data_IF_673028999647
#
_entry.id   IF_673028999647
#
_cell.length_a   1.000
_cell.length_b   1.000
_cell.length_c   1.000
_cell.angle_alpha   90.00
_cell.angle_beta   90.00
_cell.angle_gamma   90.00
#
_symmetry.space_group_name_H-M   'P 1'
#
loop_
_entity.id
_entity.type
_entity.pdbx_description
1 polymer ?
#
# COMPACT_ATOMS: atom_id res chain seq x y z
N UNK A 1 -8.56 -78.42 18.38
CA UNK A 1 -7.50 -78.06 19.08
C UNK A 1 -7.77 -77.05 18.56
N UNK A 2 -8.42 -75.22 19.17
CA UNK A 2 -7.73 -74.70 19.84
C UNK A 2 -6.57 -73.46 19.54
N UNK A 3 -6.75 -72.36 18.64
CA UNK A 3 -6.65 -71.54 18.98
C UNK A 3 -7.12 -70.13 18.76
N UNK A 4 -8.30 -69.86 20.28
CA UNK A 4 -8.71 -68.40 20.29
C UNK A 4 -7.64 -67.74 20.64
N UNK A 5 -7.64 -66.49 20.08
CA UNK A 5 -7.54 -65.12 20.64
C UNK A 5 -6.98 -63.83 20.06
N UNK A 6 -7.93 -62.86 20.33
CA UNK A 6 -8.07 -61.38 20.22
C UNK A 6 -7.32 -60.59 19.54
N UNK A 7 -8.32 -59.69 19.34
CA UNK A 7 -7.95 -58.39 18.64
C UNK A 7 -9.12 -57.28 18.26
N UNK A 8 -9.91 -57.27 19.44
CA UNK A 8 -10.92 -56.23 19.84
C UNK A 8 -10.25 -55.03 19.76
N UNK A 9 -9.91 -53.76 18.88
CA UNK A 9 -9.61 -52.27 19.24
C UNK A 9 -9.22 -51.35 18.97
N UNK A 10 -9.43 -50.44 18.68
CA UNK A 10 -9.45 -48.84 18.11
C UNK A 10 -10.51 -48.83 16.58
N UNK A 11 -11.45 -49.19 16.68
CA UNK A 11 -12.05 -46.93 17.33
C UNK A 11 -11.87 -46.03 16.10
N UNK A 12 -12.20 -45.98 15.61
CA UNK A 12 -13.21 -44.56 14.47
C UNK A 12 -12.03 -43.11 14.80
N UNK A 13 -11.04 -42.88 14.01
CA UNK A 13 -10.61 -41.56 14.26
C UNK A 13 -9.91 -41.31 12.98
N UNK A 14 -10.02 -40.89 11.96
CA UNK A 14 -9.90 -40.54 10.37
C UNK A 14 -11.30 -39.36 9.83
N UNK A 15 -11.83 -39.11 10.51
CA UNK A 15 -12.92 -38.00 9.26
C UNK A 15 -12.54 -36.50 9.72
N UNK A 16 -11.50 -36.18 10.40
CA UNK A 16 -12.05 -34.89 10.68
C UNK A 16 -10.30 -34.04 10.54
N UNK A 17 -10.37 -33.60 9.24
CA UNK A 17 -9.20 -33.29 8.43
C UNK A 17 -9.64 -31.95 7.34
N UNK A 18 -11.03 -31.52 7.27
CA UNK A 18 -11.11 -31.11 6.18
C UNK A 18 -12.78 -30.38 6.45
N UNK A 19 -12.37 -29.69 7.67
CA UNK A 19 -13.85 -28.28 7.51
C UNK A 19 -12.79 -26.90 8.06
N UNK A 20 -11.67 -26.91 7.04
CA UNK A 20 -11.22 -25.26 6.74
C UNK A 20 -11.94 -24.89 5.90
N UNK A 21 -12.95 -23.45 5.85
CA UNK A 21 -12.98 -23.27 4.92
C UNK A 21 -12.44 -23.28 3.61
N UNK A 22 -12.35 -23.88 2.47
CA UNK A 22 -11.84 -23.74 1.27
C UNK A 22 -11.98 -22.02 0.97
N UNK A 23 -11.24 -21.09 1.23
CA UNK A 23 -10.95 -19.69 1.28
C UNK A 23 -11.22 -19.90 -0.42
N UNK A 24 -12.60 -19.37 -1.11
CA UNK A 24 -12.86 -18.99 -2.38
C UNK A 24 -12.35 -17.59 -2.58
N UNK A 25 -11.49 -17.91 -3.86
CA UNK A 25 -11.13 -16.49 -4.38
C UNK A 25 -12.18 -16.22 -5.11
N UNK A 26 -12.18 -14.55 -4.67
CA UNK A 26 -13.54 -13.78 -4.94
C UNK A 26 -13.07 -13.49 -6.68
N UNK A 27 -14.38 -13.60 -7.20
CA UNK A 27 -14.37 -13.27 -8.55
C UNK A 27 -14.21 -11.63 -8.99
N UNK A 28 -13.41 -12.05 -10.32
CA UNK A 28 -12.55 -11.12 -10.54
C UNK A 28 -13.39 -9.71 -11.03
N UNK A 29 -14.71 -9.77 -11.31
CA UNK A 29 -15.65 -8.89 -10.93
C UNK A 29 -16.12 -8.10 -9.85
N UNK A 30 -16.05 -9.10 -8.72
CA UNK A 30 -16.19 -8.51 -7.42
C UNK A 30 -14.71 -8.02 -6.79
N UNK A 31 -13.45 -8.58 -7.27
CA UNK A 31 -11.95 -7.76 -7.03
C UNK A 31 -12.27 -5.99 -7.54
N UNK A 32 -12.54 -6.03 -8.98
CA UNK A 32 -12.92 -4.60 -9.72
C UNK A 32 -13.66 -3.84 -8.79
N UNK A 33 -15.15 -4.50 -8.26
CA UNK A 33 -15.82 -3.77 -7.77
C UNK A 33 -15.26 -2.76 -6.28
N UNK A 34 -14.57 -3.70 -5.29
CA UNK A 34 -13.49 -4.07 -4.36
C UNK A 34 -12.55 -2.74 -4.35
N UNK A 35 -11.86 -2.71 -5.70
CA UNK A 35 -11.11 -1.70 -5.59
C UNK A 35 -11.52 -0.16 -6.21
N UNK A 36 -12.52 -0.14 -6.93
CA UNK A 36 -13.30 0.99 -7.20
C UNK A 36 -13.96 1.81 -5.44
N UNK A 37 -14.79 0.88 -5.16
CA UNK A 37 -15.15 1.33 -4.01
C UNK A 37 -14.06 1.61 -2.67
N UNK A 38 -13.57 1.00 -2.70
CA UNK A 38 -12.40 1.51 -1.69
C UNK A 38 -11.31 2.49 -1.96
N UNK A 39 -11.62 3.13 -3.44
CA UNK A 39 -10.57 4.21 -4.29
C UNK A 39 -9.22 3.35 -4.34
N UNK A 40 -8.83 2.23 -4.16
CA UNK A 40 -7.20 1.58 -3.63
C UNK A 40 -7.36 1.61 -5.79
N UNK A 41 -8.40 1.32 -6.72
CA UNK A 41 -7.98 1.52 -8.19
C UNK A 41 -7.04 2.94 -8.40
N UNK A 42 -7.76 4.33 -7.70
CA UNK A 42 -6.78 5.55 -7.82
C UNK A 42 -5.91 5.17 -7.28
N UNK A 43 -5.20 4.78 -6.38
CA UNK A 43 -4.25 4.72 -5.21
C UNK A 43 -3.18 4.03 -6.80
N UNK A 44 -3.58 2.52 -6.70
CA UNK A 44 -2.94 2.01 -8.09
C UNK A 44 -1.93 2.82 -9.32
N UNK A 45 -3.21 3.79 -9.76
CA UNK A 45 -3.06 4.20 -11.01
C UNK A 45 -2.31 5.68 -10.87
N UNK A 46 -2.20 6.25 -9.66
CA UNK A 46 -1.23 7.18 -9.61
C UNK A 46 -0.08 7.44 -9.23
N UNK A 47 0.53 5.88 -9.25
CA UNK A 47 1.72 5.50 -9.19
C UNK A 47 2.66 5.76 -10.24
N UNK A 48 2.13 6.34 -11.53
CA UNK A 48 2.67 6.63 -13.15
C UNK A 48 2.89 8.24 -12.53
N UNK A 49 2.09 8.75 -12.44
CA UNK A 49 2.75 10.00 -11.66
C UNK A 49 4.03 10.34 -10.97
N UNK A 50 3.66 9.37 -9.95
CA UNK A 50 5.15 9.32 -9.26
C UNK A 50 5.71 9.13 -10.11
N UNK A 51 5.89 7.92 -10.94
CA UNK A 51 7.28 6.99 -11.47
C UNK A 51 8.02 8.62 -12.42
N UNK A 52 6.74 8.99 -13.18
CA UNK A 52 7.36 10.34 -13.96
C UNK A 52 7.94 11.46 -13.63
N UNK A 53 7.78 11.75 -12.30
CA UNK A 53 8.32 12.54 -11.29
C UNK A 53 10.03 12.65 -11.11
N UNK A 54 10.85 10.96 -11.47
CA UNK A 54 11.57 10.36 -11.06
C UNK A 54 13.27 11.56 -11.65
N UNK A 55 12.71 12.38 -12.93
CA UNK A 55 14.38 13.07 -13.48
C UNK A 55 14.68 14.58 -12.25
N UNK A 56 13.24 14.41 -11.79
CA UNK A 56 13.48 15.84 -11.07
C UNK A 56 13.93 15.56 -9.74
N UNK A 57 14.21 14.29 -9.43
CA UNK A 57 14.97 13.56 -8.25
C UNK A 57 16.20 13.40 -7.94
N UNK A 58 16.37 12.86 -9.48
CA UNK A 58 18.36 12.41 -10.47
C UNK A 58 18.83 13.80 -9.75
N UNK A 59 18.21 15.16 -10.38
CA UNK A 59 18.90 16.47 -10.61
C UNK A 59 19.39 16.55 -11.84
N UNK A 60 19.19 15.69 -12.99
CA UNK A 60 18.97 15.39 -14.05
C UNK A 60 18.17 16.90 -14.95
N UNK A 61 18.62 18.04 -15.64
CA UNK A 61 18.22 18.54 -16.17
C UNK A 61 16.88 18.57 -17.09
N UNK A 62 15.90 19.38 -17.43
CA UNK A 62 14.53 19.05 -17.87
C UNK A 62 15.25 19.39 -19.63
N UNK A 63 16.07 18.57 -20.29
CA UNK A 63 16.32 18.55 -21.35
C UNK A 63 15.69 17.04 -22.01
N UNK A 64 16.21 17.09 -23.21
CA UNK A 64 16.09 15.47 -24.06
C UNK A 64 15.54 14.09 -23.15
N UNK A 65 16.80 13.85 -22.01
CA UNK A 65 16.81 12.65 -21.38
C UNK A 65 15.39 12.89 -20.69
N UNK A 66 15.31 13.95 -19.39
CA UNK A 66 13.67 13.56 -19.13
C UNK A 66 12.82 13.71 -19.45
N UNK A 67 12.31 14.48 -20.69
CA UNK A 67 10.89 14.15 -21.57
C UNK A 67 11.24 12.41 -22.03
N UNK A 68 12.52 11.76 -22.58
CA UNK A 68 12.08 10.23 -23.06
C UNK A 68 11.98 9.64 -21.76
N UNK A 69 12.64 9.72 -20.40
CA UNK A 69 12.21 8.78 -19.67
C UNK A 69 10.66 9.41 -18.97
N UNK A 70 10.30 10.67 -19.08
CA UNK A 70 8.57 10.75 -18.94
C UNK A 70 8.04 9.60 -19.73
N UNK A 71 8.40 9.82 -20.96
CA UNK A 71 7.56 8.80 -22.07
C UNK A 71 7.18 7.64 -21.94
N UNK A 72 8.82 7.00 -21.31
CA UNK A 72 9.15 6.10 -21.01
C UNK A 72 8.18 5.27 -19.64
N UNK A 73 8.30 6.19 -18.66
CA UNK A 73 7.36 5.63 -17.29
C UNK A 73 6.21 5.86 -17.72
N UNK A 74 5.45 6.95 -18.64
CA UNK A 74 4.46 6.36 -18.96
C UNK A 74 3.70 5.41 -19.14
N UNK A 75 4.61 4.70 -20.33
CA UNK A 75 4.13 3.43 -20.73
C UNK A 75 4.34 2.32 -20.30
N UNK A 76 5.15 2.57 -19.24
CA UNK A 76 5.91 1.41 -18.30
C UNK A 76 4.69 1.35 -17.18
N UNK A 77 4.57 1.97 -16.38
CA UNK A 77 3.60 2.29 -15.90
C UNK A 77 2.41 2.69 -16.39
N UNK A 78 1.87 2.07 -17.35
CA UNK A 78 0.38 1.97 -17.64
C UNK A 78 -0.82 1.17 -16.78
N UNK A 79 -1.89 2.21 -16.62
CA UNK A 79 -2.68 2.01 -15.58
C UNK A 79 -3.58 0.71 -15.98
N UNK A 80 -3.82 0.42 -16.87
CA UNK A 80 -4.95 -0.81 -16.98
C UNK A 80 -3.95 -1.89 -16.69
N UNK A 81 -3.12 -2.26 -17.63
CA UNK A 81 -1.99 -3.43 -17.06
C UNK A 81 -1.94 -3.66 -15.35
N UNK A 82 -1.13 -1.77 -14.78
CA UNK A 82 -1.37 -2.22 -13.30
C UNK A 82 -2.65 -2.45 -12.37
N UNK A 83 -4.02 -2.31 -12.75
CA UNK A 83 -5.03 -2.65 -12.55
C UNK A 83 -5.16 -4.25 -12.29
N UNK A 84 -4.91 -4.25 -14.13
CA UNK A 84 -5.21 -5.95 -14.18
C UNK A 84 -4.05 -6.85 -13.08
N UNK A 85 -3.03 -6.57 -13.40
CA UNK A 85 -2.07 -7.19 -12.42
C UNK A 85 -1.87 -7.22 -10.67
N UNK A 86 -2.80 -6.16 -10.29
CA UNK A 86 -3.56 -5.81 -8.85
C UNK A 86 -4.62 -7.22 -8.46
N UNK A 87 -4.89 -7.42 -9.58
CA UNK A 87 -6.30 -7.63 -9.70
C UNK A 87 -5.87 -9.49 -9.82
N UNK A 88 -5.19 -9.54 -10.54
CA UNK A 88 -4.49 -11.03 -10.22
C UNK A 88 -4.05 -11.54 -9.39
N UNK A 89 -3.23 -10.34 -8.62
CA UNK A 89 -2.59 -10.95 -7.17
C UNK A 89 -3.65 -11.06 -6.26
N UNK A 90 -4.72 -10.00 -5.94
CA UNK A 90 -5.68 -10.33 -4.98
C UNK A 90 -6.87 -11.84 -5.35
N UNK A 91 -6.44 -11.92 -6.57
CA UNK A 91 -7.60 -13.39 -7.10
C UNK A 91 -7.12 -14.80 -6.58
N UNK A 92 -5.04 -14.18 -6.51
CA UNK A 92 -4.58 -15.49 -5.66
C UNK A 92 -4.60 -15.41 -3.88
N UNK A 93 -4.63 -14.13 -3.75
CA UNK A 93 -3.95 -14.32 -2.02
C UNK A 93 -5.48 -14.05 -1.10
N UNK A 94 -6.45 -12.79 -1.71
CA UNK A 94 -7.84 -12.39 -1.15
C UNK A 94 -8.28 -13.18 -0.70
N UNK A 95 -9.33 -13.81 1.07
CA UNK A 95 -10.27 -14.07 0.97
C UNK A 95 -11.59 -13.28 0.36
N UNK A 96 -12.82 -14.31 0.01
CA UNK A 96 -13.98 -13.76 -0.27
C UNK A 96 -15.01 -12.54 1.20
N UNK A 97 -14.31 -13.22 2.30
CA UNK A 97 -14.56 -12.56 3.59
C UNK A 97 -13.84 -11.45 3.84
N UNK A 98 -12.91 -10.88 3.15
CA UNK A 98 -12.09 -9.69 3.32
C UNK A 98 -12.56 -8.46 2.34
N UNK A 99 -13.10 -9.12 1.46
CA UNK A 99 -13.35 -7.82 -0.01
C UNK A 99 -14.59 -7.60 0.60
N UNK A 100 -15.89 -8.53 0.88
CA UNK A 100 -17.13 -7.95 1.59
C UNK A 100 -16.89 -7.40 2.92
N UNK A 101 -16.18 -7.41 3.51
CA UNK A 101 -16.21 -6.37 4.99
C UNK A 101 -15.43 -5.27 4.15
N UNK A 102 -14.16 -5.45 3.05
CA UNK A 102 -13.66 -3.77 2.75
C UNK A 102 -14.96 -3.04 2.09
N UNK A 103 -15.65 -4.00 1.18
CA UNK A 103 -17.28 -3.12 0.32
C UNK A 103 -18.39 -3.07 1.33
N UNK A 104 -18.65 -3.17 2.62
CA UNK A 104 -19.57 -3.04 3.71
C UNK A 104 -19.13 -2.14 4.03
N UNK A 105 -18.04 -2.00 4.26
CA UNK A 105 -17.47 -0.38 5.08
C UNK A 105 -17.43 0.88 4.21
N UNK A 106 -16.33 0.98 3.07
CA UNK A 106 -16.19 2.11 2.24
C UNK A 106 -17.65 2.09 1.63
N UNK A 107 -18.33 0.82 1.16
CA UNK A 107 -20.06 1.45 1.10
C UNK A 107 -20.47 2.07 1.66
N UNK A 108 -20.52 2.44 2.90
CA UNK A 108 -21.28 3.08 3.83
C UNK A 108 -21.19 4.40 3.71
N UNK A 109 -21.94 5.33 4.17
CA UNK A 109 -21.72 6.61 4.26
C UNK A 109 -20.42 7.52 4.52
N UNK A 110 -19.54 7.04 5.58
CA UNK A 110 -18.53 7.33 6.33
C UNK A 110 -17.54 6.77 5.45
N UNK A 111 -17.34 5.53 5.02
CA UNK A 111 -16.17 4.99 3.75
C UNK A 111 -16.69 5.95 2.67
N UNK A 112 -17.85 6.08 1.95
CA UNK A 112 -17.68 7.17 0.60
C UNK A 112 -17.25 8.27 1.25
N UNK A 113 -17.86 8.99 2.28
CA UNK A 113 -17.16 10.32 1.93
C UNK A 113 -15.34 10.34 2.43
N UNK A 114 -14.71 9.25 2.68
CA UNK A 114 -13.68 9.18 2.88
C UNK A 114 -12.88 8.71 1.60
N UNK A 115 -13.50 8.26 1.08
CA UNK A 115 -12.76 7.87 -0.12
C UNK A 115 -12.60 8.74 -1.23
N UNK A 116 -13.66 9.85 -1.08
CA UNK A 116 -13.51 11.09 -1.82
C UNK A 116 -12.75 12.22 -1.16
N UNK A 117 -12.50 12.18 0.02
CA UNK A 117 -11.98 13.05 0.50
C UNK A 117 -10.00 12.45 0.47
N UNK A 118 -10.07 11.19 0.39
CA UNK A 118 -8.35 10.36 0.50
C UNK A 118 -8.24 10.90 -1.63
N UNK A 119 -8.96 10.30 -2.50
CA UNK A 119 -8.81 11.02 -3.65
C UNK A 119 -8.39 12.19 -3.83
N UNK A 120 -9.22 13.42 -3.86
CA UNK A 120 -9.26 14.71 -3.58
C UNK A 120 -8.14 15.02 -3.00
N UNK A 121 -7.70 14.07 -2.17
CA UNK A 121 -5.93 14.57 -1.60
C UNK A 121 -4.74 14.74 -2.50
N UNK A 122 -4.84 13.15 -2.67
CA UNK A 122 -4.17 12.29 -4.12
C UNK A 122 -4.04 13.47 -5.47
N UNK A 123 -4.95 13.98 -5.55
CA UNK A 123 -5.36 14.72 -6.70
C UNK A 123 -4.24 16.41 -6.67
N UNK A 124 -4.44 16.31 -5.24
CA UNK A 124 -3.17 17.95 -5.19
C UNK A 124 -2.07 17.64 -5.21
N UNK A 125 -1.10 18.68 -5.62
CA UNK A 125 -0.13 18.68 -5.09
C UNK A 125 0.53 18.80 -4.37
N UNK A 126 1.39 18.06 -4.06
CA UNK A 126 2.17 17.82 -2.85
C UNK A 126 2.43 19.30 -2.07
N UNK A 127 3.02 19.76 -2.89
CA UNK A 127 3.46 21.11 -2.23
C UNK A 127 2.23 22.02 -1.56
N UNK A 128 1.32 21.92 -2.04
CA UNK A 128 0.03 22.55 -1.78
C UNK A 128 -0.39 21.66 -0.74
N UNK A 129 -0.45 20.49 -0.57
CA UNK A 129 -1.07 19.33 0.48
C UNK A 129 -0.24 19.83 1.73
N UNK A 130 1.09 19.55 1.56
CA UNK A 130 2.04 19.57 2.76
C UNK A 130 1.65 21.20 3.03
N UNK A 131 1.88 22.47 2.38
CA UNK A 131 1.99 23.32 2.93
C UNK A 131 0.43 23.50 4.39
N UNK A 132 -0.69 23.30 3.58
CA UNK A 132 -1.93 23.33 4.11
C UNK A 132 -2.35 22.55 5.27
N UNK A 133 -1.16 20.61 5.18
CA UNK A 133 -1.14 19.89 6.13
C UNK A 133 -0.48 20.20 7.59
N UNK A 134 0.97 20.90 6.81
CA UNK A 134 1.71 22.01 8.39
C UNK A 134 1.10 22.96 9.07
N UNK A 135 0.33 24.23 8.39
CA UNK A 135 -0.76 24.79 9.11
C UNK A 135 -1.49 24.54 9.82
N UNK A 136 -2.51 23.25 9.42
CA UNK A 136 -3.29 22.66 9.97
C UNK A 136 -3.06 21.70 11.28
N UNK A 137 -1.87 21.18 11.18
CA UNK A 137 -1.23 20.43 12.60
C UNK A 137 -0.52 21.18 13.33
N UNK A 138 -0.01 22.34 13.31
CA UNK A 138 0.43 23.34 14.05
C UNK A 138 -0.18 24.11 14.88
N UNK A 139 -1.12 23.85 14.36
CA UNK A 139 -2.61 24.75 15.46
C UNK A 139 -3.31 23.11 15.99
N UNK A 140 -3.79 21.80 15.35
CA UNK A 140 -4.40 21.36 16.00
C UNK A 140 -3.59 20.71 17.46
N UNK A 141 -1.87 20.33 17.10
CA UNK A 141 -1.13 19.85 18.29
C UNK A 141 -1.65 20.95 19.81
N UNK A 142 -1.92 22.08 19.71
CA UNK A 142 -2.56 23.00 20.81
C UNK A 142 -4.04 23.13 21.11
N UNK A 143 -4.47 22.54 19.86
CA UNK A 143 -5.83 22.69 20.36
C UNK A 143 -7.24 21.74 20.60
N UNK A 144 -6.20 20.13 19.80
CA UNK A 144 -7.29 18.89 19.49
C UNK A 144 -5.70 18.30 18.97
N UNK A 145 -4.85 17.73 20.51
CA UNK A 145 -4.31 16.62 20.96
C UNK A 145 -4.68 15.28 20.84
N UNK A 146 -5.90 15.43 20.92
CA UNK A 146 -6.82 13.91 20.39
C UNK A 146 -6.84 13.39 19.03
N UNK A 147 -6.93 14.64 17.80
CA UNK A 147 -7.17 14.15 16.57
C UNK A 147 -5.39 13.70 16.33
N UNK A 148 -5.14 14.79 16.72
CA UNK A 148 -3.26 14.09 16.46
C UNK A 148 -3.17 12.78 16.88
N UNK A 149 -3.26 12.01 18.31
CA UNK A 149 -3.60 10.97 18.12
C UNK A 149 -4.37 9.80 17.21
N UNK A 150 -5.08 10.03 17.26
CA UNK A 150 -6.35 9.38 16.41
C UNK A 150 -5.87 9.69 14.81
N UNK A 151 -4.42 10.30 13.92
CA UNK A 151 -4.04 10.17 13.47
C UNK A 151 -2.85 9.20 13.24
N UNK A 152 -2.24 9.28 14.45
CA UNK A 152 -1.04 8.52 14.43
C UNK A 152 -1.16 6.86 14.47
N UNK A 153 -2.47 6.83 15.30
CA UNK A 153 -3.46 5.56 15.13
C UNK A 153 -3.45 5.13 14.06
N UNK A 154 -4.39 5.52 13.49
CA UNK A 154 -4.55 5.19 11.79
C UNK A 154 -3.98 4.40 11.40
N UNK A 155 -2.45 5.41 11.21
CA UNK A 155 -1.06 5.24 10.23
C UNK A 155 -0.77 3.99 10.65
N UNK A 156 -0.36 3.88 12.44
CA UNK A 156 0.06 2.44 12.94
C UNK A 156 -1.16 1.50 12.16
N UNK A 157 -2.52 1.64 12.71
CA UNK A 157 -3.40 0.47 11.95
C UNK A 157 -3.08 0.26 10.52
N UNK A 158 -2.82 0.67 9.65
CA UNK A 158 -2.38 0.05 8.37
C UNK A 158 -0.59 0.11 7.86
N UNK A 159 -0.22 -0.16 8.98
CA UNK A 159 1.33 -1.00 8.83
C UNK A 159 2.19 -0.10 8.61
N UNK A 160 1.96 1.50 9.52
CA UNK A 160 2.91 2.13 9.43
C UNK A 160 4.15 2.77 8.77
N UNK A 161 4.56 3.40 9.28
CA UNK A 161 6.16 4.36 8.38
C UNK A 161 7.04 2.51 8.38
N UNK A 162 7.38 2.11 8.94
CA UNK A 162 7.87 1.04 8.89
C UNK A 162 7.84 -0.28 7.54
N UNK A 163 6.80 -0.18 7.48
CA UNK A 163 6.28 -1.05 5.91
C UNK A 163 6.94 -0.39 4.80
N UNK A 164 6.34 1.03 4.54
CA UNK A 164 6.64 1.94 3.61
C UNK A 164 8.20 2.25 3.53
N UNK A 165 8.73 2.40 4.26
CA UNK A 165 9.94 2.73 4.50
C UNK A 165 10.67 1.24 3.83
N UNK A 166 10.35 0.25 4.12
CA UNK A 166 10.90 -1.35 3.71
C UNK A 166 10.58 -1.50 2.11
N UNK A 167 9.74 -1.16 1.24
CA UNK A 167 8.96 -1.01 0.45
C UNK A 167 10.14 -0.37 -0.34
N UNK A 168 10.04 0.82 0.35
CA UNK A 168 10.34 2.25 -1.02
C UNK A 168 12.36 1.50 -0.71
N UNK A 169 12.80 1.14 -0.18
CA UNK A 169 14.41 0.08 0.26
C UNK A 169 14.32 -0.17 -0.78
N UNK A 170 13.39 -1.88 -1.14
CA UNK A 170 13.13 -2.76 -1.96
C UNK A 170 12.99 -1.99 -3.84
N UNK A 171 12.11 -1.01 -3.47
CA UNK A 171 12.38 -0.65 -5.10
C UNK A 171 13.25 0.16 -5.49
N UNK A 172 13.83 1.35 -4.97
CA UNK A 172 14.94 1.82 -4.85
C UNK A 172 16.20 1.03 -5.47
N UNK A 173 16.48 -0.34 -4.48
CA UNK A 173 17.25 -1.63 -4.98
C UNK A 173 17.32 -2.29 -6.35
N UNK A 174 15.79 -2.65 -6.99
CA UNK A 174 15.20 -3.23 -7.76
C UNK A 174 15.48 -2.03 -9.33
N UNK A 175 15.05 -0.87 -8.99
CA UNK A 175 15.37 0.48 -9.92
C UNK A 175 16.80 0.65 -10.20
N UNK A 176 18.09 0.99 -9.45
CA UNK A 176 19.12 0.85 -9.21
C UNK A 176 20.40 -0.32 -9.89
N UNK A 177 19.97 -1.64 -9.50
CA UNK A 177 20.15 -2.81 -10.40
C UNK A 177 20.26 -2.73 -11.70
N UNK A 178 18.77 -2.47 -12.24
CA UNK A 178 18.20 -2.46 -13.32
C UNK A 178 18.67 -1.53 -14.01
N UNK A 179 19.38 -0.07 -13.71
CA UNK A 179 19.79 0.59 -14.24
C UNK A 179 21.37 0.38 -14.64
N UNK A 180 22.13 0.01 -13.67
CA UNK A 180 23.38 -0.19 -13.84
C UNK A 180 23.84 -1.50 -14.90
N UNK A 181 22.69 -2.53 -14.98
CA UNK A 181 22.59 -3.47 -15.90
C UNK A 181 22.33 -2.96 -17.56
N UNK A 182 21.90 -1.75 -17.79
CA UNK A 182 20.80 -1.08 -18.65
C UNK A 182 22.29 -0.40 -18.95
N UNK A 183 23.72 -0.03 -18.18
CA UNK A 183 24.28 0.93 -18.53
C UNK A 183 24.56 2.26 -18.59
N UNK A 184 23.04 2.51 -17.63
CA UNK A 184 22.67 4.58 -17.57
C UNK A 184 23.22 5.05 -16.53
N UNK A 185 23.55 4.58 -15.48
CA UNK A 185 24.62 4.81 -14.32
C UNK A 185 25.74 4.09 -14.53
N UNK A 186 26.94 4.78 -14.48
CA UNK A 186 28.62 4.70 -14.33
C UNK A 186 28.90 4.41 -12.91
N UNK A 187 28.37 3.58 -12.03
CA UNK A 187 28.22 2.88 -11.14
C UNK A 187 28.95 1.48 -10.95
N UNK A 188 30.12 1.57 -10.08
CA UNK A 188 30.43 -0.05 -10.04
C UNK A 188 29.78 -0.78 -8.66
N UNK A 189 28.93 -0.68 -8.26
CA UNK A 189 28.38 -0.92 -6.97
C UNK A 189 27.95 -2.58 -7.00
N UNK A 190 28.28 -3.96 -6.34
CA UNK A 190 27.73 -4.83 -5.65
C UNK A 190 26.15 -4.86 -5.66
N UNK A 191 25.19 -5.75 -5.64
CA UNK A 191 24.04 -5.26 -4.97
C UNK A 191 23.87 -5.00 -3.07
N UNK A 192 25.09 -5.92 -2.86
CA UNK A 192 25.07 -6.01 -0.99
C UNK A 192 25.89 -4.43 -0.75
N UNK A 193 26.79 -3.80 -2.07
CA UNK A 193 26.85 -2.36 -1.66
C UNK A 193 26.02 -1.26 -1.78
N UNK A 194 25.12 -1.37 -2.89
CA UNK A 194 24.20 -0.54 -3.18
C UNK A 194 23.01 -0.80 -1.60
N UNK A 195 22.83 -1.79 -1.10
CA UNK A 195 22.13 -1.89 -0.12
C UNK A 195 22.59 -1.65 1.18
N UNK A 196 23.85 -1.95 1.49
CA UNK A 196 24.49 -1.01 2.25
C UNK A 196 24.40 0.46 2.42
N UNK A 197 24.61 1.35 1.40
CA UNK A 197 24.65 2.96 1.14
C UNK A 197 22.53 3.21 1.42
N UNK A 198 21.83 2.73 0.78
CA UNK A 198 20.55 3.03 0.88
C UNK A 198 20.04 2.83 2.25
N UNK A 199 20.59 1.85 3.52
CA UNK A 199 20.42 2.17 5.10
C UNK A 199 21.08 3.09 5.25
N UNK A 200 21.92 3.25 5.43
CA UNK A 200 22.68 4.69 5.97
C UNK A 200 21.51 5.68 5.61
N UNK A 201 20.68 6.12 4.76
CA UNK A 201 19.45 7.12 4.44
C UNK A 201 18.19 6.87 4.89
N UNK A 202 17.95 5.46 6.01
CA UNK A 202 16.67 4.69 6.24
C UNK A 202 16.42 5.70 7.29
N UNK A 203 17.19 5.98 8.14
CA UNK A 203 16.81 6.92 9.54
C UNK A 203 16.29 8.43 9.00
N UNK A 204 16.82 9.08 7.85
CA UNK A 204 16.21 10.75 7.63
C UNK A 204 15.10 9.89 6.44
N UNK A 205 14.87 8.78 5.76
CA UNK A 205 13.46 8.54 5.05
C UNK A 205 12.47 8.03 6.05
N UNK A 206 12.81 7.24 7.05
CA UNK A 206 11.58 7.48 8.17
C UNK A 206 10.75 8.51 8.84
N UNK A 207 12.11 9.38 9.09
CA UNK A 207 11.26 10.79 9.88
C UNK A 207 10.47 11.63 8.41
N UNK A 208 11.26 11.27 7.39
CA UNK A 208 10.80 12.52 6.30
C UNK A 208 9.15 11.92 5.83
N UNK A 209 9.05 10.33 6.40
CA UNK A 209 8.22 9.94 5.67
C UNK A 209 7.04 9.81 6.73
N UNK A 210 7.44 9.83 8.47
CA UNK A 210 6.08 10.15 9.23
C UNK A 210 5.97 11.63 9.09
N UNK A 211 6.71 12.56 8.85
CA UNK A 211 6.60 14.02 8.60
C UNK A 211 5.35 14.36 8.03
N UNK A 212 5.61 13.70 6.51
CA UNK A 212 4.90 13.70 5.42
C UNK A 212 3.72 13.18 5.82
N UNK A 213 3.44 11.78 6.05
CA UNK A 213 2.44 11.47 6.12
C UNK A 213 1.14 11.62 7.12
N UNK A 214 1.92 12.46 7.90
CA UNK A 214 0.84 13.07 8.90
C UNK A 214 0.39 14.22 8.22
N UNK A 215 1.61 15.06 8.04
CA UNK A 215 0.79 16.25 6.74
C UNK A 215 -0.16 16.42 5.83
N UNK A 216 0.26 15.08 4.82
CA UNK A 216 -0.89 14.45 4.53
C UNK A 216 -2.33 13.72 4.71
N UNK A 217 -2.46 13.66 5.98
CA UNK A 217 -3.19 12.71 6.86
C UNK A 217 -4.23 14.06 7.32
N UNK A 218 -3.39 15.32 7.96
CA UNK A 218 -4.04 15.93 8.62
C UNK A 218 -5.02 17.18 7.06
N UNK A 219 -4.84 17.01 6.11
CA UNK A 219 -4.81 17.77 4.86
C UNK A 219 -6.07 16.65 4.49
N UNK A 220 -6.21 15.54 4.29
CA UNK A 220 -6.73 14.80 3.78
C UNK A 220 -8.81 14.24 4.73
N UNK A 221 -8.32 14.64 6.04
CA UNK A 221 -8.96 14.12 6.76
C UNK A 221 -9.48 16.03 7.51
N UNK A 222 -8.94 17.18 6.59
CA UNK A 222 -9.47 18.22 7.77
C UNK A 222 -10.92 19.01 7.69
N UNK A 223 -11.61 17.92 6.82
CA UNK A 223 -12.88 17.85 6.92
C UNK A 223 -14.23 17.33 7.47
N UNK A 224 -13.27 16.78 8.40
CA UNK A 224 -14.54 15.34 9.05
C UNK A 224 -14.02 15.69 10.41
N UNK A 225 -15.04 15.10 11.45
CA UNK A 225 -15.32 15.76 12.45
C UNK A 225 -14.59 14.90 13.59
N UNK A 226 -14.49 15.26 14.63
CA UNK A 226 -13.38 14.23 15.95
C UNK A 226 -14.28 12.69 15.74
N UNK A 227 -15.33 12.30 15.50
CA UNK A 227 -16.62 11.36 15.53
C UNK A 227 -16.13 10.73 14.46
N UNK A 228 -16.19 11.14 13.13
CA UNK A 228 -15.90 10.47 12.07
C UNK A 228 -14.56 9.89 12.34
N UNK A 229 -13.36 10.89 12.30
CA UNK A 229 -11.84 10.42 12.49
C UNK A 229 -11.62 9.06 13.56
N UNK A 230 -12.45 9.52 14.90
CA UNK A 230 -12.63 7.94 15.69
C UNK A 230 -13.02 6.87 15.17
N UNK A 231 -14.45 7.12 14.50
CA UNK A 231 -15.02 5.64 14.02
C UNK A 231 -13.80 5.30 12.64
N UNK A 232 -13.47 6.08 11.74
CA UNK A 232 -12.36 5.17 10.78
C UNK A 232 -11.08 4.61 11.51
N UNK A 233 -10.73 5.78 12.45
CA UNK A 233 -9.72 4.82 13.22
C UNK A 233 -9.79 3.50 14.31
N UNK A 234 -11.14 3.30 14.25
CA UNK A 234 -11.67 2.14 14.88
C UNK A 234 -11.93 1.19 14.46
N UNK A 235 -12.07 1.39 12.42
CA UNK A 235 -12.37 0.36 11.45
C UNK A 235 -11.28 0.10 11.09
N UNK A 236 -9.84 1.42 11.14
CA UNK A 236 -9.12 0.39 10.92
C UNK A 236 -7.99 -0.63 11.99
N UNK A 237 -8.52 -0.52 12.81
CA UNK A 237 -8.02 -0.89 13.99
C UNK A 237 -8.39 -2.28 13.86
N UNK A 238 -9.82 -3.13 13.31
CA UNK A 238 -10.17 -4.28 13.41
C UNK A 238 -9.45 -5.16 12.44
N UNK A 239 -9.10 -6.49 12.95
CA UNK A 239 -8.16 -7.81 12.52
C UNK A 239 -8.72 -8.02 11.21
N UNK A 240 -9.92 -7.74 10.48
CA UNK A 240 -10.04 -7.77 9.17
C UNK A 240 -9.79 -6.18 8.15
N UNK A 241 -10.10 -5.10 8.45
CA UNK A 241 -9.53 -4.19 7.97
C UNK A 241 -7.82 -3.92 8.10
N UNK A 242 -7.23 -4.55 9.45
CA UNK A 242 -5.55 -4.47 8.90
C UNK A 242 -5.12 -5.60 7.80
N UNK A 243 -5.87 -6.40 7.99
CA UNK A 243 -5.48 -8.03 6.79
C UNK A 243 -5.78 -7.60 5.43
N UNK A 244 -6.76 -6.59 5.46
CA UNK A 244 -7.05 -6.09 4.18
C UNK A 244 -6.01 -4.99 4.03
N UNK A 245 -5.88 -4.04 4.66
CA UNK A 245 -4.30 -2.78 4.67
C UNK A 245 -2.95 -3.50 4.06
N UNK A 246 -2.73 -4.78 5.04
CA UNK A 246 -1.77 -5.47 4.97
C UNK A 246 -1.36 -6.06 3.38
N UNK A 247 -2.40 -6.72 2.94
CA UNK A 247 -3.01 -7.10 1.17
C UNK A 247 -2.71 -5.93 0.47
N UNK A 248 -3.22 -5.24 1.00
CA UNK A 248 -3.03 -3.82 -0.40
C UNK A 248 -1.98 -3.45 -0.68
N UNK A 249 -1.22 -3.26 0.91
CA UNK A 249 -0.18 -2.17 0.78
C UNK A 249 0.62 -3.45 -0.28
N UNK A 250 0.74 -4.65 0.07
CA UNK A 250 1.97 -5.63 -0.34
C UNK A 250 1.42 -5.71 -1.88
N UNK A 251 0.01 -5.79 -2.34
CA UNK A 251 0.05 -5.53 -3.92
C UNK A 251 0.81 -4.30 -4.54
N UNK A 252 0.29 -3.42 -3.58
CA UNK A 252 0.32 -2.27 -4.37
C UNK A 252 2.35 -2.07 -4.49
N UNK A 253 3.05 -2.17 -3.64
CA UNK A 253 4.85 -2.60 -3.80
C UNK A 253 4.78 -3.29 -5.14
N UNK A 254 4.61 -4.75 -5.22
CA UNK A 254 4.61 -5.51 -5.75
C UNK A 254 4.44 -5.23 -7.23
N UNK A 255 3.74 -4.70 -7.51
CA UNK A 255 2.87 -4.05 -8.49
C UNK A 255 3.84 -3.13 -9.05
N UNK A 256 4.39 -1.87 -8.08
CA UNK A 256 5.13 -1.08 -8.39
C UNK A 256 6.79 -1.58 -8.34
N UNK A 257 7.00 -2.78 -7.81
CA UNK A 257 8.24 -3.12 -8.18
C UNK A 257 8.06 -3.54 -9.30
N UNK A 258 7.69 -4.55 -9.80
CA UNK A 258 7.34 -5.33 -11.04
C UNK A 258 7.70 -4.26 -12.62
N UNK A 259 7.02 -2.58 -12.36
CA UNK A 259 6.84 -1.43 -13.30
C UNK A 259 8.89 -1.28 -13.18
N UNK A 260 8.83 -0.98 -12.06
CA UNK A 260 10.30 -0.50 -11.86
C UNK A 260 11.81 -1.64 -12.48
N UNK A 261 11.05 -2.80 -12.32
CA UNK A 261 12.35 -3.79 -13.28
C UNK A 261 12.08 -3.60 -14.51
N UNK A 262 10.84 -2.89 -15.16
CA UNK A 262 10.63 -3.07 -16.74
C UNK A 262 11.32 -1.41 -17.42
N UNK A 263 11.62 -0.61 -16.19
CA UNK A 263 11.46 0.68 -17.06
C UNK A 263 13.27 0.91 -17.21
#
# INVERSE_FOLDING_TARGET
MQITRKLTGALVLIVALAWAPLAQAADRATLRQFLEVTGFDVAITSMQQGAMAGPGIAGTAPGDFGNQYTQLAERVFDPDLMLERAIEIMAAGMPDSLVDYGIDFYGSDLGQRLVVAENESHLTPDEKRYAEGEALLGTMVADNPGRVEDYRLMMEAIGGVESSVRAMVEIQVRYLISAIGAGMVDIDYSEAELRALIEEQVPEMRRDMEIYSMLGTAYAYRDFSDDDVRAYREALETPEMRQIYELLNAIQFEVMAERYEVL
#
